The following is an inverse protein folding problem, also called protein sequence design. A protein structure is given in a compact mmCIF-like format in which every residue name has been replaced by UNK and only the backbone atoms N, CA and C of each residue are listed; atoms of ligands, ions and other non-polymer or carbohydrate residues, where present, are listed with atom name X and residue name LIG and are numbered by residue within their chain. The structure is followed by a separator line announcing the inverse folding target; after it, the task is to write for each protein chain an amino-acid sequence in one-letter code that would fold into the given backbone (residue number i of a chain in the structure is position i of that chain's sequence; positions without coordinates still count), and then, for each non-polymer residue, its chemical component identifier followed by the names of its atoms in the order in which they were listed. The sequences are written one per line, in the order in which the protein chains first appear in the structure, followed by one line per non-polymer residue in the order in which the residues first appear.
data_IF_588843723703
#
_entry.id   IF_588843723703
#
_cell.length_a   1.000
_cell.length_b   1.000
_cell.length_c   1.000
_cell.angle_alpha   90.00
_cell.angle_beta   90.00
_cell.angle_gamma   90.00
#
_symmetry.space_group_name_H-M   'P 1'
#
loop_
_entity.id
_entity.type
_entity.pdbx_description
1 polymer ?
#
# COMPACT_ATOMS: atom_id res chain seq x y z
N UNK A 1 -9.40 0.30 20.60
CA UNK A 1 -9.59 1.23 21.39
C UNK A 1 -7.94 2.04 20.72
N UNK A 2 -8.38 3.06 20.20
CA UNK A 2 -7.55 4.30 19.93
C UNK A 2 -6.32 4.43 20.76
N UNK A 3 -4.94 3.86 20.27
CA UNK A 3 -3.31 3.83 21.06
C UNK A 3 -3.00 5.42 21.08
N UNK A 4 -3.33 6.14 19.71
CA UNK A 4 -3.01 7.43 20.01
C UNK A 4 -4.70 8.22 19.13
N UNK A 5 -4.86 9.32 19.79
CA UNK A 5 -6.23 10.09 19.47
C UNK A 5 -5.37 11.99 19.34
N UNK A 6 -5.55 12.14 18.15
CA UNK A 6 -5.86 13.67 17.75
C UNK A 6 -7.29 14.30 17.85
N UNK A 7 -7.41 15.00 18.16
CA UNK A 7 -8.68 15.74 18.59
C UNK A 7 -8.58 17.84 18.28
N UNK A 8 -9.07 17.82 17.00
CA UNK A 8 -9.11 19.48 16.77
C UNK A 8 -7.78 19.89 16.95
N UNK A 9 -6.52 18.99 16.57
CA UNK A 9 -5.34 19.41 16.77
C UNK A 9 -4.84 20.55 15.95
N UNK A 10 -4.70 21.91 16.67
CA UNK A 10 -3.76 23.12 15.87
C UNK A 10 -2.56 23.45 15.91
N UNK A 11 -1.19 23.83 15.57
CA UNK A 11 -0.38 24.29 15.94
C UNK A 11 0.45 25.42 14.77
N UNK A 12 -0.05 26.48 15.46
CA UNK A 12 0.07 27.59 15.03
C UNK A 12 2.16 28.83 15.67
N UNK A 13 3.11 28.37 14.51
CA UNK A 13 3.65 29.35 15.16
C UNK A 13 3.94 30.97 14.84
N UNK A 14 3.79 31.20 16.34
CA UNK A 14 4.04 32.90 16.16
C UNK A 14 4.14 33.46 17.06
N UNK A 15 3.90 35.01 17.63
CA UNK A 15 3.28 35.87 18.45
C UNK A 15 1.69 35.59 18.69
N UNK A 16 0.69 35.64 17.57
CA UNK A 16 -0.91 35.85 17.59
C UNK A 16 -1.44 34.25 17.23
N UNK A 17 -0.88 33.06 17.71
CA UNK A 17 -1.58 32.19 17.57
C UNK A 17 -2.95 32.04 17.75
N UNK A 18 -3.94 32.70 18.72
CA UNK A 18 -5.22 32.70 19.23
C UNK A 18 -5.81 33.09 17.95
N UNK A 19 -5.37 34.52 17.42
CA UNK A 19 -6.18 35.23 16.44
C UNK A 19 -6.09 34.55 14.99
N UNK A 20 -4.87 34.04 14.78
CA UNK A 20 -4.57 32.93 14.09
C UNK A 20 -5.89 32.00 13.75
N UNK A 21 -6.16 31.48 14.77
CA UNK A 21 -6.86 29.81 14.83
C UNK A 21 -8.11 30.91 14.69
N UNK A 22 -8.13 31.86 15.19
CA UNK A 22 -9.97 32.31 15.14
C UNK A 22 -10.08 33.08 13.54
N UNK A 23 -9.30 33.41 12.56
CA UNK A 23 -9.18 33.92 11.56
C UNK A 23 -9.26 32.64 10.43
N UNK A 24 -8.99 31.85 10.99
CA UNK A 24 -9.05 30.47 10.22
C UNK A 24 -10.70 29.83 10.23
N UNK A 25 -10.69 29.40 11.21
CA UNK A 25 -11.85 29.10 11.79
C UNK A 25 -13.57 29.76 11.23
N UNK A 26 -13.15 30.98 10.95
CA UNK A 26 -13.84 32.26 9.96
C UNK A 26 -14.14 32.03 8.64
N UNK A 27 -12.82 31.45 8.30
CA UNK A 27 -12.82 30.66 6.59
C UNK A 27 -11.76 31.53 6.31
N UNK A 28 -10.42 32.55 6.58
CA UNK A 28 -9.89 32.77 6.19
C UNK A 28 -8.35 31.99 5.43
N UNK A 29 -7.59 32.33 4.54
CA UNK A 29 -6.84 31.37 4.16
C UNK A 29 -5.81 31.32 4.85
N UNK A 30 -4.97 30.39 4.86
CA UNK A 30 -3.49 30.12 6.35
C UNK A 30 -2.96 31.20 5.26
N UNK A 31 -2.71 31.31 4.07
CA UNK A 31 -1.41 31.78 3.53
C UNK A 31 -1.57 33.80 3.94
N UNK A 32 -2.61 33.51 3.79
CA UNK A 32 -3.04 35.20 4.01
C UNK A 32 -2.47 35.64 5.44
N UNK A 33 -2.10 34.92 6.19
CA UNK A 33 -1.95 34.55 8.00
C UNK A 33 -0.69 34.67 8.05
N UNK A 34 0.19 34.51 6.66
CA UNK A 34 1.75 34.30 7.43
C UNK A 34 2.19 35.72 8.27
N UNK A 35 2.03 37.42 8.20
CA UNK A 35 2.10 37.86 9.29
C UNK A 35 1.86 38.20 10.29
N UNK A 36 1.48 37.57 10.36
CA UNK A 36 0.47 36.84 12.04
C UNK A 36 1.54 36.18 13.31
N UNK A 37 1.69 35.13 11.64
CA UNK A 37 1.95 33.48 12.35
C UNK A 37 1.62 32.60 11.30
N UNK A 38 2.65 31.24 11.37
CA UNK A 38 2.10 30.35 10.23
C UNK A 38 1.62 29.09 10.92
N UNK A 39 0.39 28.64 10.47
CA UNK A 39 -0.52 27.71 10.75
C UNK A 39 -0.07 26.44 10.31
N UNK A 40 0.46 25.34 11.08
CA UNK A 40 1.41 24.48 10.36
C UNK A 40 0.73 23.16 10.20
N UNK A 41 -0.44 22.97 11.23
CA UNK A 41 -1.47 22.16 11.40
C UNK A 41 -2.76 22.88 11.82
N UNK A 42 -3.87 22.39 11.07
CA UNK A 42 -4.93 23.00 11.02
C UNK A 42 -6.01 22.25 11.07
N UNK A 43 -7.13 22.12 12.36
CA UNK A 43 -7.80 21.09 13.03
C UNK A 43 -7.47 19.49 12.02
N UNK A 44 -6.58 18.68 12.76
CA UNK A 44 -6.18 18.04 12.66
C UNK A 44 -6.54 16.98 13.36
N UNK A 45 -7.93 15.50 13.09
CA UNK A 45 -8.66 15.09 14.08
C UNK A 45 -8.69 13.37 13.39
N UNK A 46 -7.66 12.81 14.11
CA UNK A 46 -7.87 11.25 13.87
C UNK A 46 -7.66 10.52 15.28
N UNK A 47 -7.66 9.16 15.13
CA UNK A 47 -7.44 8.04 15.86
C UNK A 47 -6.88 6.76 14.95
N UNK A 48 -5.81 6.25 16.10
CA UNK A 48 -4.83 5.31 15.75
C UNK A 48 -4.66 4.30 16.61
N UNK A 49 -5.39 2.58 16.23
CA UNK A 49 -5.40 2.00 16.55
C UNK A 49 -4.06 1.00 17.10
N UNK A 50 -4.23 -0.04 17.75
CA UNK A 50 -2.91 -0.75 18.59
C UNK A 50 -2.60 -1.57 17.57
N UNK A 51 -1.73 -1.76 17.31
CA UNK A 51 -1.10 -2.68 15.84
C UNK A 51 -1.67 -1.78 14.55
N UNK A 52 -1.75 -0.60 14.10
CA UNK A 52 -2.18 0.18 13.15
C UNK A 52 -0.50 0.35 12.51
N UNK A 53 -0.30 0.04 11.73
CA UNK A 53 0.84 1.39 10.74
C UNK A 53 -0.18 2.27 10.09
N UNK A 54 -0.05 3.45 11.00
CA UNK A 54 -0.53 4.82 10.32
C UNK A 54 -0.10 5.92 9.29
N UNK A 55 0.01 6.11 8.07
CA UNK A 55 1.16 6.75 7.42
C UNK A 55 0.47 8.29 7.30
N UNK A 56 1.32 8.99 7.46
CA UNK A 56 1.06 10.88 7.32
C UNK A 56 1.75 10.71 6.02
N UNK A 57 0.84 11.16 4.67
CA UNK A 57 1.56 11.85 3.31
C UNK A 57 1.37 13.07 2.93
N UNK A 58 1.70 13.42 2.26
CA UNK A 58 1.82 14.93 1.63
C UNK A 58 3.09 15.47 1.11
N UNK A 59 2.62 16.91 0.53
CA UNK A 59 3.79 17.56 -0.53
C UNK A 59 4.64 18.02 0.84
N UNK A 60 6.21 18.56 0.70
CA UNK A 60 7.17 19.12 1.50
C UNK A 60 6.00 20.67 2.13
N UNK A 61 6.22 21.22 3.55
CA UNK A 61 5.22 22.15 3.96
C UNK A 61 4.05 21.61 4.47
N UNK A 62 3.47 20.90 4.49
CA UNK A 62 2.26 20.19 4.20
C UNK A 62 1.75 19.93 5.80
N UNK A 63 2.28 20.13 6.46
CA UNK A 63 2.34 19.99 8.13
C UNK A 63 3.01 18.68 9.20
N UNK A 64 3.23 17.61 8.18
CA UNK A 64 3.36 16.64 8.27
C UNK A 64 4.33 16.12 9.83
N UNK A 65 5.47 16.88 9.35
CA UNK A 65 6.88 16.61 10.45
C UNK A 65 6.46 17.52 11.74
N UNK A 66 6.06 18.78 11.61
CA UNK A 66 4.65 19.69 12.81
C UNK A 66 3.57 18.63 13.64
N UNK A 67 2.98 17.94 12.59
CA UNK A 67 2.28 16.67 13.21
C UNK A 67 2.61 16.01 13.99
N UNK A 68 3.77 14.96 13.92
CA UNK A 68 4.32 14.06 14.28
C UNK A 68 4.72 14.54 15.47
N UNK A 69 5.67 15.49 15.63
CA UNK A 69 6.43 16.61 16.97
C UNK A 69 5.69 16.81 17.72
N UNK A 70 4.14 17.20 17.34
CA UNK A 70 3.12 17.46 18.17
C UNK A 70 2.62 16.45 18.85
N UNK A 71 2.57 14.97 18.02
CA UNK A 71 2.40 13.67 18.53
C UNK A 71 2.95 13.29 20.23
N UNK A 72 4.54 13.73 19.50
CA UNK A 72 5.60 13.40 20.47
C UNK A 72 5.70 14.49 21.45
N UNK A 73 4.99 15.63 21.43
CA UNK A 73 4.83 16.60 22.45
C UNK A 73 6.41 17.45 22.40
N UNK A 74 6.84 17.19 21.56
CA UNK A 74 8.36 18.22 21.63
C UNK A 74 7.96 19.47 20.94
N UNK A 75 6.65 19.92 20.57
CA UNK A 75 5.33 20.81 20.27
C UNK A 75 4.33 20.86 21.07
N UNK A 76 3.96 22.14 21.49
CA UNK A 76 2.84 22.46 22.12
C UNK A 76 1.38 22.20 21.51
N UNK A 77 0.61 21.62 21.37
CA UNK A 77 -0.39 21.99 20.68
C UNK A 77 -1.17 23.56 20.92
N UNK A 78 -1.11 24.38 19.92
CA UNK A 78 -1.82 26.00 20.06
C UNK A 78 -3.66 25.85 20.30
N UNK A 79 -4.07 24.36 19.74
CA UNK A 79 -5.21 24.05 20.32
C UNK A 79 -5.90 22.74 19.93
N UNK A 80 -7.41 22.43 20.66
CA UNK A 80 -6.96 20.76 20.58
C UNK A 80 -6.42 20.04 21.68
N UNK A 81 -6.63 18.93 21.39
CA UNK A 81 -5.62 17.47 22.42
C UNK A 81 -4.91 16.18 21.52
N UNK A 82 -4.27 16.26 22.25
CA UNK A 82 -3.48 15.10 21.60
C UNK A 82 -3.19 13.75 22.81
N UNK A 83 -4.17 12.61 22.56
CA UNK A 83 -3.75 11.33 23.85
C UNK A 83 -3.16 10.65 23.34
N UNK A 84 -2.44 9.88 24.40
CA UNK A 84 -1.44 8.94 24.04
C UNK A 84 -1.70 8.14 25.15
N UNK A 85 -1.89 6.47 24.95
CA UNK A 85 -2.41 5.81 25.87
C UNK A 85 -3.48 6.08 26.56
N UNK A 86 -4.60 6.74 26.22
CA UNK A 86 -5.35 7.80 27.44
C UNK A 86 -4.99 8.14 28.27
N UNK A 87 -4.00 9.17 28.04
CA UNK A 87 -3.39 9.98 28.65
C UNK A 87 -3.02 11.61 27.55
N UNK A 88 -4.19 12.83 27.70
CA UNK A 88 -3.69 13.70 27.42
C UNK A 88 -2.24 14.48 27.62
N UNK A 89 -1.95 14.45 26.63
CA UNK A 89 -0.36 15.61 26.77
C UNK A 89 -0.48 16.53 26.72
N UNK A 90 -1.47 16.86 25.65
CA UNK A 90 -1.59 18.48 25.83
C UNK A 90 -1.42 19.43 26.85
N UNK A 91 -2.00 19.10 27.61
CA UNK A 91 -2.07 19.23 29.39
C UNK A 91 -0.64 19.27 30.36
N UNK A 92 -0.05 18.46 30.08
CA UNK A 92 0.75 17.76 30.85
C UNK A 92 2.35 18.51 30.88
N UNK A 93 2.56 18.55 32.33
CA UNK A 93 3.89 19.38 32.70
C UNK A 93 5.37 19.08 32.08
N UNK A 94 6.01 19.47 31.95
CA UNK A 94 7.43 18.59 31.73
C UNK A 94 8.11 17.14 32.41
N UNK A 95 7.70 17.06 33.83
CA UNK A 95 8.18 15.92 33.94
C UNK A 95 6.87 14.74 33.59
N UNK A 96 5.59 14.97 33.51
CA UNK A 96 4.60 13.74 33.28
C UNK A 96 5.06 13.64 31.53
N UNK A 97 5.31 14.69 30.78
CA UNK A 97 5.53 14.48 29.73
C UNK A 97 6.93 13.56 29.23
N UNK A 98 7.60 13.81 30.13
CA UNK A 98 9.19 12.92 29.71
C UNK A 98 9.18 11.52 30.46
N UNK A 99 7.90 10.94 31.37
CA UNK A 99 7.14 9.89 31.57
C UNK A 99 6.38 9.48 30.34
N UNK A 100 5.53 9.66 29.75
CA UNK A 100 4.60 9.22 28.85
C UNK A 100 5.93 9.13 27.47
N UNK A 101 6.94 10.10 27.29
CA UNK A 101 7.80 9.49 26.07
C UNK A 101 8.46 8.43 26.28
N UNK A 102 8.91 8.71 27.95
CA UNK A 102 9.88 7.39 28.03
C UNK A 102 9.26 5.87 28.06
N UNK A 103 8.48 5.85 28.50
CA UNK A 103 7.70 4.58 28.81
C UNK A 103 6.58 4.25 27.40
N UNK A 104 6.13 5.25 26.55
CA UNK A 104 4.95 5.10 25.26
C UNK A 104 5.65 4.92 23.94
N UNK A 105 6.41 5.74 23.97
CA UNK A 105 6.59 6.80 22.51
C UNK A 105 8.06 6.57 22.40
N UNK A 106 8.43 5.63 21.55
CA UNK A 106 10.42 5.74 20.45
C UNK A 106 9.60 6.72 19.15
N UNK A 107 10.67 6.85 18.73
CA UNK A 107 10.75 8.61 17.70
C UNK A 107 12.12 7.66 16.95
N UNK A 108 11.36 7.89 15.16
CA UNK A 108 12.88 7.61 13.85
C UNK A 108 12.95 9.10 13.23
N UNK A 109 14.34 9.39 13.45
CA UNK A 109 14.02 10.86 13.04
C UNK A 109 14.77 10.75 11.72
N UNK A 110 14.32 12.06 10.94
CA UNK A 110 15.25 11.57 9.10
C UNK A 110 16.32 11.82 9.05
N UNK A 111 16.83 13.11 10.17
CA UNK A 111 18.47 12.59 10.07
C UNK A 111 19.06 11.72 11.35
N UNK A 112 19.40 10.68 11.29
CA UNK A 112 19.44 9.62 12.25
C UNK A 112 19.44 9.64 13.45
N UNK A 113 20.07 11.35 14.31
CA UNK A 113 20.26 11.73 15.07
C UNK A 113 20.62 10.60 16.50
N UNK A 114 22.18 10.22 15.96
CA UNK A 114 22.87 9.34 16.37
C UNK A 114 23.64 10.04 17.49
N UNK A 115 23.77 9.43 18.92
CA UNK A 115 25.53 10.48 19.76
C UNK A 115 26.49 10.01 18.95
N UNK A 116 27.37 10.85 18.28
CA UNK A 116 28.93 10.95 17.81
C UNK A 116 29.42 10.16 18.89
N UNK A 117 29.54 10.57 20.02
CA UNK A 117 30.68 10.05 21.36
C UNK A 117 30.13 8.84 22.14
N UNK A 118 28.89 8.19 21.60
CA UNK A 118 28.57 6.49 21.83
C UNK A 118 28.72 5.74 20.53
N UNK A 119 28.78 4.46 21.02
CA UNK A 119 29.19 3.46 20.27
C UNK A 119 27.52 3.00 19.40
N UNK A 120 27.54 2.09 18.56
CA UNK A 120 26.70 1.71 18.22
C UNK A 120 25.38 1.21 19.44
N UNK A 121 26.18 0.02 19.79
CA UNK A 121 25.75 -0.59 21.20
C UNK A 121 24.94 0.34 21.97
N UNK A 122 26.06 1.83 22.50
CA UNK A 122 25.35 2.45 23.27
C UNK A 122 24.60 3.38 23.19
N UNK A 123 24.54 3.42 21.45
CA UNK A 123 23.38 4.62 21.00
C UNK A 123 22.19 3.29 21.06
N UNK A 124 21.86 1.79 20.86
CA UNK A 124 20.90 1.34 20.84
C UNK A 124 20.74 1.37 22.17
N UNK A 125 21.10 1.01 23.31
CA UNK A 125 20.75 0.73 25.11
C UNK A 125 20.46 2.20 25.48
N UNK A 126 20.77 3.31 24.68
CA UNK A 126 19.98 4.22 25.21
C UNK A 126 18.88 4.44 25.90
N UNK A 127 17.67 4.15 25.28
CA UNK A 127 16.49 4.31 25.56
C UNK A 127 16.23 3.47 27.12
N UNK A 128 17.06 2.06 27.25
CA UNK A 128 16.89 1.20 28.19
C UNK A 128 17.48 1.69 29.16
N UNK A 129 18.77 2.55 29.20
CA UNK A 129 19.49 3.10 30.57
C UNK A 129 18.89 4.84 30.84
N UNK A 130 18.10 5.38 30.26
CA UNK A 130 16.70 6.26 30.59
C UNK A 130 15.99 5.68 31.20
N UNK A 131 15.27 4.90 31.01
CA UNK A 131 14.52 3.52 31.73
C UNK A 131 14.71 3.37 33.11
N UNK A 132 16.09 3.45 33.61
CA UNK A 132 16.77 2.72 34.73
C UNK A 132 17.13 1.18 34.50
N UNK A 133 17.40 0.82 33.62
CA UNK A 133 17.73 -0.77 33.29
C UNK A 133 19.03 -1.04 33.87
N UNK A 134 19.21 -1.99 34.47
CA UNK A 134 20.46 -2.38 34.43
C UNK A 134 21.40 -2.91 33.14
N UNK A 135 22.67 -2.23 32.79
CA UNK A 135 23.78 -1.98 32.04
C UNK A 135 24.12 -3.58 31.58
N UNK A 136 23.98 -4.73 31.98
CA UNK A 136 24.49 -6.12 31.81
C UNK A 136 22.54 -6.59 30.40
N UNK A 137 21.90 -6.13 31.01
CA UNK A 137 20.55 -6.66 30.23
C UNK A 137 20.17 -5.36 29.51
N UNK A 138 20.41 -4.15 29.56
CA UNK A 138 20.14 -3.02 28.35
C UNK A 138 21.41 -3.26 27.18
N UNK A 139 22.21 -3.80 27.41
CA UNK A 139 23.15 -3.97 26.14
C UNK A 139 23.29 -5.46 25.50
N UNK A 140 22.72 -6.70 26.39
CA UNK A 140 22.11 -7.68 26.07
C UNK A 140 20.92 -7.19 24.86
N UNK A 141 20.20 -6.45 25.74
CA UNK A 141 18.87 -6.53 24.48
C UNK A 141 19.59 -5.62 23.21
N UNK A 142 20.11 -4.60 23.17
CA UNK A 142 20.62 -3.82 22.30
C UNK A 142 21.23 -4.41 21.30
N UNK A 143 22.17 -5.61 21.57
CA UNK A 143 22.57 -6.52 20.43
C UNK A 143 21.77 -7.57 20.31
N UNK A 144 20.62 -8.31 20.77
CA UNK A 144 19.91 -8.46 20.11
C UNK A 144 19.03 -7.82 18.54
N UNK A 145 18.52 -6.64 19.05
CA UNK A 145 18.40 -5.62 18.37
C UNK A 145 19.16 -5.07 16.52
N UNK A 146 20.65 -4.59 17.40
CA UNK A 146 21.30 -4.67 16.48
C UNK A 146 21.88 -6.01 15.75
N UNK A 147 21.93 -7.85 15.91
CA UNK A 147 21.54 -8.65 15.03
C UNK A 147 20.87 -8.54 14.14
N UNK A 148 19.16 -8.53 14.79
CA UNK A 148 17.97 -8.30 14.08
C UNK A 148 17.60 -7.09 12.96
N UNK A 149 18.45 -6.10 12.92
CA UNK A 149 18.54 -5.50 11.85
C UNK A 149 19.52 -5.11 10.68
N UNK A 150 20.51 -6.73 11.10
CA UNK A 150 21.41 -6.87 10.69
C UNK A 150 22.92 -6.48 10.85
N UNK A 151 23.23 -5.62 11.88
CA UNK A 151 24.51 -4.73 12.66
C UNK A 151 25.49 -5.49 13.28
N UNK A 152 25.40 -7.15 13.59
CA UNK A 152 25.95 -7.86 13.93
C UNK A 152 27.59 -7.48 13.87
N UNK A 153 28.66 -7.38 14.68
CA UNK A 153 29.69 -7.07 14.53
C UNK A 153 30.48 -5.80 14.62
N UNK A 154 29.12 -4.82 14.09
CA UNK A 154 29.51 -3.61 14.29
C UNK A 154 29.26 -2.24 15.45
N UNK A 155 29.01 -3.69 16.57
CA UNK A 155 28.20 -2.68 17.77
C UNK A 155 28.87 -1.99 18.78
N UNK A 156 30.34 -2.50 18.56
CA UNK A 156 31.54 -1.48 19.08
C UNK A 156 31.89 -0.03 18.51
N UNK A 157 31.57 -0.03 17.30
CA UNK A 157 31.98 0.95 16.35
C UNK A 157 31.19 2.11 16.57
N UNK A 158 32.01 3.12 15.85
CA UNK A 158 30.89 4.81 16.08
C UNK A 158 30.14 5.21 14.96
N UNK A 159 29.51 6.21 15.11
CA UNK A 159 28.40 6.43 13.92
C UNK A 159 29.20 6.97 12.63
N UNK A 160 30.23 7.44 12.89
CA UNK A 160 31.32 7.98 11.83
C UNK A 160 31.82 7.15 11.02
N UNK A 161 32.22 5.89 11.60
CA UNK A 161 32.50 4.58 11.10
C UNK A 161 31.49 3.74 9.93
N UNK A 162 30.13 4.32 10.12
CA UNK A 162 29.20 3.61 9.44
C UNK A 162 28.77 4.15 7.67
N UNK A 163 27.88 3.62 7.05
CA UNK A 163 27.22 4.40 5.64
C UNK A 163 25.79 4.53 6.66
N UNK A 164 25.15 5.67 5.77
CA UNK A 164 24.00 6.54 5.93
C UNK A 164 22.68 5.14 6.51
N UNK A 165 23.06 4.50 5.54
CA UNK A 165 21.56 2.95 5.69
C UNK A 165 21.94 2.27 6.83
N UNK A 166 23.45 2.14 7.64
CA UNK A 166 23.87 1.09 8.51
C UNK A 166 23.53 2.06 10.05
N UNK A 167 23.78 3.69 9.84
CA UNK A 167 23.37 4.98 10.50
C UNK A 167 21.54 4.54 11.33
N UNK A 168 20.42 4.25 10.02
CA UNK A 168 19.61 4.27 10.24
C UNK A 168 19.09 2.92 11.26
N UNK A 169 19.53 1.62 10.82
CA UNK A 169 19.31 0.62 10.97
C UNK A 169 19.78 0.69 12.75
N UNK A 170 20.76 1.60 13.33
CA UNK A 170 21.05 2.01 14.51
C UNK A 170 20.26 2.27 15.27
N UNK A 171 19.09 3.79 14.38
CA UNK A 171 18.26 4.60 14.84
C UNK A 171 16.84 3.84 15.04
N UNK A 172 16.79 2.85 14.13
CA UNK A 172 15.87 1.63 14.15
C UNK A 172 15.46 0.90 15.26
N UNK A 173 17.16 0.46 15.40
CA UNK A 173 17.61 -0.37 17.04
C UNK A 173 17.10 -0.04 18.08
N UNK A 174 17.82 1.35 18.32
CA UNK A 174 17.72 2.25 19.03
C UNK A 174 15.91 2.23 20.10
N UNK A 175 15.10 2.69 18.77
CA UNK A 175 13.80 3.01 19.39
C UNK A 175 13.26 1.63 19.44
N UNK A 176 14.04 0.86 18.74
CA UNK A 176 12.66 -0.85 18.90
C UNK A 176 13.19 -1.23 20.63
N UNK A 177 14.31 -1.41 20.73
CA UNK A 177 15.13 -1.96 22.41
C UNK A 177 14.31 -0.67 23.03
N UNK A 178 13.73 0.48 23.04
CA UNK A 178 13.18 0.83 23.85
C UNK A 178 11.47 0.31 24.73
N UNK A 179 11.36 -1.00 23.94
CA UNK A 179 10.06 -1.50 23.83
C UNK A 179 8.41 -0.97 24.15
N UNK A 180 8.89 0.21 23.68
CA UNK A 180 7.33 1.23 23.86
C UNK A 180 6.02 1.06 22.89
N UNK A 181 5.34 1.42 23.29
CA UNK A 181 3.91 0.98 22.27
C UNK A 181 3.94 1.79 20.81
N UNK A 182 4.57 2.63 20.47
CA UNK A 182 4.14 3.75 19.40
C UNK A 182 5.58 4.54 18.96
N UNK A 183 5.95 3.58 17.87
CA UNK A 183 6.71 4.31 16.99
C UNK A 183 6.49 5.19 15.88
N UNK A 184 7.05 5.80 16.26
CA UNK A 184 6.89 7.69 15.28
C UNK A 184 8.14 7.70 14.49
N UNK A 185 7.76 7.85 13.13
CA UNK A 185 8.76 7.96 12.13
C UNK A 185 9.00 9.17 11.26
N UNK A 186 9.66 10.41 11.62
CA UNK A 186 9.79 11.31 10.66
C UNK A 186 10.54 10.89 9.03
N UNK A 187 9.93 10.66 8.11
CA UNK A 187 10.33 10.78 6.74
C UNK A 187 11.84 9.59 6.84
N UNK A 188 11.94 8.69 7.70
CA UNK A 188 13.12 7.46 8.13
C UNK A 188 13.97 6.78 6.66
N UNK A 189 12.87 7.13 5.81
CA UNK A 189 13.82 5.97 4.45
C UNK A 189 14.25 7.34 3.62
N UNK A 190 13.51 8.73 3.66
CA UNK A 190 13.89 9.59 2.41
C UNK A 190 15.41 9.53 2.03
N UNK A 191 16.05 9.56 3.24
CA UNK A 191 17.67 9.95 2.63
C UNK A 191 18.42 8.71 1.93
N UNK A 192 17.76 7.38 2.55
CA UNK A 192 18.17 6.85 1.49
C UNK A 192 18.83 6.03 0.29
N UNK A 193 19.36 5.23 -0.67
CA UNK A 193 19.38 5.11 -1.88
C UNK A 193 18.09 3.98 -1.98
N UNK A 194 17.89 4.02 -3.08
CA UNK A 194 16.82 3.15 -3.14
C UNK A 194 16.89 1.33 -2.85
N UNK A 195 17.91 0.86 -2.87
CA UNK A 195 17.75 -0.59 -2.31
C UNK A 195 18.19 -0.84 -0.99
N UNK A 196 18.71 -0.26 -0.38
CA UNK A 196 18.88 -0.24 0.83
C UNK A 196 17.62 0.44 1.55
N UNK A 197 16.57 1.20 0.80
CA UNK A 197 15.09 2.07 1.54
C UNK A 197 14.33 0.58 1.22
N UNK A 198 14.45 -0.17 0.09
CA UNK A 198 13.45 -1.25 0.09
C UNK A 198 13.44 -2.39 0.39
N UNK A 199 15.11 -2.47 0.94
CA UNK A 199 15.47 -4.04 2.15
C UNK A 199 14.68 -3.18 3.52
N UNK A 200 14.99 -1.74 3.95
CA UNK A 200 14.28 -1.32 5.45
C UNK A 200 12.65 -1.39 5.14
N UNK A 201 12.51 -1.15 4.10
CA UNK A 201 10.83 -1.34 4.48
C UNK A 201 10.07 -2.70 4.47
N UNK A 202 10.83 -3.66 3.81
CA UNK A 202 10.67 -4.63 3.91
C UNK A 202 10.82 -5.35 5.40
N UNK A 203 11.98 -5.23 5.92
CA UNK A 203 12.33 -5.41 7.11
C UNK A 203 11.00 -4.61 8.40
N UNK A 204 10.96 -3.34 7.86
CA UNK A 204 9.59 -2.96 9.15
C UNK A 204 8.45 -3.60 8.45
N UNK A 205 8.02 -4.32 7.42
CA UNK A 205 7.38 -4.87 7.62
C UNK A 205 7.21 -6.15 8.19
N UNK A 206 8.21 -6.91 7.81
CA UNK A 206 8.28 -8.30 8.60
C UNK A 206 8.49 -8.54 9.97
N UNK A 207 8.97 -7.20 10.64
CA UNK A 207 8.78 -6.59 12.06
C UNK A 207 7.60 -6.25 12.74
N UNK A 208 6.81 -5.55 11.80
CA UNK A 208 5.77 -5.28 12.50
C UNK A 208 4.49 -6.84 12.66
N UNK A 209 5.07 -7.45 11.66
CA UNK A 209 3.78 -8.98 11.45
C UNK A 209 4.31 -9.67 13.06
N UNK A 210 5.42 -9.41 13.60
CA UNK A 210 5.97 -10.34 14.92
C UNK A 210 5.61 -9.31 15.67
N UNK A 211 6.16 -7.99 15.83
CA UNK A 211 5.80 -7.19 16.93
C UNK A 211 4.60 -6.17 17.61
N UNK A 212 3.60 -6.31 16.28
CA UNK A 212 2.73 -5.75 16.27
C UNK A 212 2.33 -3.82 17.17
N UNK A 213 3.61 -3.54 16.64
CA UNK A 213 3.66 -2.15 17.20
C UNK A 213 2.66 -1.03 16.79
N UNK A 214 2.91 -0.32 17.40
CA UNK A 214 1.48 0.90 16.80
C UNK A 214 2.48 2.03 16.15
N UNK A 215 2.48 2.28 14.85
CA UNK A 215 3.37 3.02 13.86
C UNK A 215 2.91 3.83 13.14
N UNK A 216 3.22 5.04 13.93
CA UNK A 216 2.61 6.42 13.04
C UNK A 216 3.61 7.07 12.12
N UNK A 217 3.67 6.66 10.74
CA UNK A 217 4.87 6.59 9.75
C UNK A 217 4.71 7.70 8.59
N UNK A 218 6.06 8.94 8.73
CA UNK A 218 5.78 9.57 7.60
C UNK A 218 6.26 10.02 6.56
N UNK A 219 5.88 9.93 5.60
CA UNK A 219 6.37 9.81 3.77
C UNK A 219 6.00 11.21 3.01
N UNK A 220 6.79 10.68 1.91
CA UNK A 220 6.59 11.67 0.93
C UNK A 220 6.03 10.82 -0.48
N UNK A 221 6.53 9.62 0.04
CA UNK A 221 6.48 8.47 -1.48
C UNK A 221 5.19 8.15 -1.15
N UNK A 222 4.26 7.82 -2.22
CA UNK A 222 2.87 7.36 -2.20
C UNK A 222 2.96 5.82 -2.51
N UNK A 223 4.28 5.40 -3.14
CA UNK A 223 4.41 3.35 -3.06
C UNK A 223 4.61 3.18 -1.73
N UNK A 224 5.32 4.24 -1.00
CA UNK A 224 5.86 3.49 0.51
C UNK A 224 4.54 3.29 1.45
N UNK A 225 3.90 4.46 1.13
CA UNK A 225 2.46 4.79 1.97
C UNK A 225 2.03 3.61 1.56
N UNK A 226 1.66 3.16 0.15
CA UNK A 226 0.76 2.13 0.19
C UNK A 226 1.29 0.57 0.09
N UNK A 227 3.01 0.13 0.51
CA UNK A 227 3.43 -0.87 0.81
C UNK A 227 3.05 -0.93 2.17
N UNK A 228 3.48 0.10 3.39
CA UNK A 228 3.46 -0.06 4.69
C UNK A 228 2.25 0.01 5.22
N UNK A 229 1.42 1.34 5.14
CA UNK A 229 -0.28 1.79 5.67
C UNK A 229 -0.98 0.81 5.70
N UNK A 230 -1.43 0.36 6.69
CA UNK A 230 -2.86 -0.22 6.76
C UNK A 230 -3.86 1.14 6.96
N UNK A 231 -3.86 2.26 7.03
CA UNK A 231 -4.80 3.76 6.76
C UNK A 231 -3.54 5.10 6.19
N UNK A 232 -3.72 5.85 5.91
CA UNK A 232 -3.46 6.96 5.03
C UNK A 232 -4.15 8.03 5.24
N UNK A 233 -3.22 8.93 6.10
CA UNK A 233 -3.80 10.64 5.95
C UNK A 233 -3.08 11.31 5.26
N UNK A 234 -3.87 11.83 3.97
CA UNK A 234 -3.27 12.70 3.20
C UNK A 234 -3.67 14.30 3.85
N UNK A 235 -1.96 14.42 3.81
CA UNK A 235 -2.13 15.84 3.95
C UNK A 235 -1.76 17.23 3.11
N UNK A 236 -2.61 18.41 3.17
CA UNK A 236 -2.26 19.52 2.45
C UNK A 236 -2.98 20.87 3.26
N UNK A 237 -1.42 22.14 2.93
CA UNK A 237 -1.94 23.10 3.93
C UNK A 237 -2.00 23.22 4.99
N UNK A 238 -1.88 21.77 5.61
CA UNK A 238 -1.56 21.58 7.26
C UNK A 238 -3.04 21.19 7.98
N UNK A 239 -3.80 20.93 6.62
CA UNK A 239 -5.03 20.20 7.14
C UNK A 239 -4.84 18.88 6.67
N UNK A 240 -5.90 17.86 7.20
CA UNK A 240 -6.30 16.58 6.92
C UNK A 240 -6.81 16.13 5.61
N UNK A 241 -7.11 16.04 4.52
CA UNK A 241 -7.85 16.20 3.06
C UNK A 241 -8.23 15.13 3.07
N UNK A 242 -7.66 13.91 2.92
CA UNK A 242 -8.55 12.40 3.68
C UNK A 242 -7.87 11.21 4.25
N UNK A 243 -8.75 10.77 4.80
CA UNK A 243 -8.24 9.52 5.67
C UNK A 243 -9.23 8.42 5.31
N UNK A 244 -8.05 7.11 4.77
CA UNK A 244 -8.30 5.97 4.17
C UNK A 244 -7.92 4.90 4.44
N UNK A 245 -7.99 3.47 3.56
CA UNK A 245 -6.97 2.50 2.98
C UNK A 245 -6.45 2.87 2.09
N UNK A 246 -4.88 2.12 1.80
CA UNK A 246 -4.49 2.30 0.36
C UNK A 246 -5.63 1.85 -0.85
N UNK A 247 -6.33 1.27 -0.92
CA UNK A 247 -7.85 1.29 -1.53
C UNK A 247 -8.93 2.00 -2.06
N UNK A 248 -9.62 2.54 -0.37
CA UNK A 248 -10.34 3.71 -0.63
C UNK A 248 -9.44 4.81 -1.05
N UNK A 249 -7.79 5.33 -0.62
CA UNK A 249 -7.01 6.72 -1.23
C UNK A 249 -7.26 6.58 -2.94
N UNK A 250 -7.26 5.43 -3.52
CA UNK A 250 -6.82 4.93 -4.93
C UNK A 250 -8.30 5.36 -5.50
N UNK A 251 -9.39 4.24 -4.96
CA UNK A 251 -10.85 4.31 -5.45
C UNK A 251 -11.47 5.37 -5.60
N UNK A 252 -11.42 6.32 -4.39
CA UNK A 252 -12.39 6.83 -4.10
C UNK A 252 -11.52 8.15 -3.74
N UNK A 253 -10.64 8.86 -4.06
CA UNK A 253 -9.86 9.87 -3.75
C UNK A 253 -11.02 11.39 -3.85
N UNK A 254 -10.86 12.07 -2.32
CA UNK A 254 -11.58 13.00 -1.68
C UNK A 254 -11.70 14.50 -2.64
N UNK A 255 -10.79 14.43 -3.09
CA UNK A 255 -10.73 15.85 -3.87
C UNK A 255 -9.40 15.51 -5.09
N UNK A 256 -9.58 16.86 -6.12
CA UNK A 256 -8.64 16.60 -7.28
C UNK A 256 -7.19 16.67 -6.59
N UNK A 257 -6.99 16.99 -5.41
CA UNK A 257 -5.34 16.70 -4.54
C UNK A 257 -4.91 15.85 -4.87
N UNK A 258 -6.27 15.13 -3.98
CA UNK A 258 -5.24 13.66 -4.02
C UNK A 258 -5.14 12.59 -5.26
N UNK A 259 -6.40 13.31 -6.31
CA UNK A 259 -6.39 12.59 -7.52
C UNK A 259 -4.94 12.78 -8.06
N UNK A 260 -4.54 13.82 -8.30
CA UNK A 260 -3.18 14.39 -8.72
C UNK A 260 -2.52 13.72 -7.59
N UNK A 261 -2.25 13.24 -6.59
CA UNK A 261 -1.05 12.08 -6.31
C UNK A 261 -1.13 10.87 -5.97
N UNK A 262 -2.30 10.44 -6.73
CA UNK A 262 -2.14 9.15 -7.33
C UNK A 262 -1.82 8.31 -8.08
N UNK A 263 -2.13 9.32 -9.48
CA UNK A 263 -1.39 9.42 -10.45
C UNK A 263 -0.16 8.39 -10.81
N UNK A 264 0.44 8.17 -10.49
CA UNK A 264 1.91 7.70 -10.77
C UNK A 264 2.14 6.01 -10.07
N UNK A 265 0.98 5.94 -9.27
CA UNK A 265 1.09 4.49 -8.22
C UNK A 265 0.89 3.44 -9.21
N UNK A 266 1.96 2.65 -8.53
CA UNK A 266 1.58 0.95 -9.25
C UNK A 266 0.21 0.22 -8.43
N UNK A 267 -0.88 0.78 -8.91
CA UNK A 267 -2.18 -0.05 -8.34
C UNK A 267 -1.80 -1.47 -7.95
N UNK A 268 -0.89 -2.02 -9.29
CA UNK A 268 -1.25 -3.37 -9.08
C UNK A 268 -0.77 -4.40 -7.54
N UNK A 269 0.16 -3.64 -6.82
CA UNK A 269 0.49 -3.54 -5.82
C UNK A 269 -0.42 -3.85 -4.12
N UNK A 270 -1.08 -2.73 -4.86
CA UNK A 270 -2.54 -2.42 -3.35
C UNK A 270 -3.33 -3.33 -4.01
N UNK A 271 -4.45 -3.38 -5.04
CA UNK A 271 -5.14 -4.35 -5.49
C UNK A 271 -4.87 -5.65 -5.27
N UNK A 272 -5.92 -6.75 -4.95
CA UNK A 272 -6.21 -7.63 -4.37
C UNK A 272 -6.59 -8.55 -5.28
N UNK A 273 -6.56 -9.83 -5.60
CA UNK A 273 -7.58 -10.61 -6.27
C UNK A 273 -8.83 -10.57 -5.98
N UNK A 274 -9.24 -10.44 -4.95
CA UNK A 274 -10.45 -10.38 -4.21
C UNK A 274 -11.47 -8.62 -4.52
N UNK A 275 -10.49 -7.61 -4.78
CA UNK A 275 -11.26 -6.43 -5.28
C UNK A 275 -11.56 -6.39 -6.97
N UNK A 276 -10.83 -7.08 -7.94
CA UNK A 276 -11.18 -7.11 -8.82
C UNK A 276 -11.85 -7.87 -9.92
N UNK A 277 -12.01 -8.69 -8.76
CA UNK A 277 -13.02 -9.90 -9.63
C UNK A 277 -13.70 -9.96 -10.25
N UNK A 278 -14.38 -10.75 -10.71
CA UNK A 278 -16.02 -10.92 -11.46
C UNK A 278 -16.34 -11.83 -10.67
N UNK A 279 -17.81 -11.82 -10.75
CA UNK A 279 -18.72 -13.19 -10.56
C UNK A 279 -17.60 -14.55 -11.58
N UNK A 280 -17.93 -15.52 -10.96
CA UNK A 280 -17.12 -16.63 -11.76
C UNK A 280 -18.38 -16.58 -13.35
N UNK A 281 -17.29 -16.92 -14.06
CA UNK A 281 -17.54 -16.18 -15.62
C UNK A 281 -18.49 -18.25 -15.46
N UNK A 282 -19.22 -18.40 -16.63
CA UNK A 282 -20.25 -19.85 -16.46
C UNK A 282 -19.46 -20.91 -16.04
N UNK A 283 -19.39 -21.47 -14.99
CA UNK A 283 -18.83 -22.61 -14.18
C UNK A 283 -19.84 -23.78 -14.41
N UNK A 284 -19.47 -25.24 -14.93
CA UNK A 284 -20.53 -26.01 -15.38
C UNK A 284 -20.04 -27.39 -14.51
N UNK A 285 -20.94 -27.96 -13.64
CA UNK A 285 -20.99 -29.23 -12.60
C UNK A 285 -20.25 -30.48 -13.38
N UNK A 286 -19.60 -31.25 -12.81
CA UNK A 286 -18.93 -32.42 -13.25
C UNK A 286 -19.77 -33.37 -13.95
N UNK A 287 -21.39 -33.15 -13.73
CA UNK A 287 -22.43 -34.07 -13.76
C UNK A 287 -22.80 -33.85 -14.86
N UNK A 288 -22.59 -32.49 -16.00
CA UNK A 288 -22.95 -31.79 -17.30
C UNK A 288 -22.28 -32.77 -18.04
N UNK A 289 -23.11 -33.20 -19.29
CA UNK A 289 -22.44 -33.90 -20.81
C UNK A 289 -21.46 -32.89 -21.52
N UNK A 290 -20.46 -33.47 -22.22
CA UNK A 290 -19.89 -32.85 -23.23
C UNK A 290 -20.13 -31.77 -24.05
N UNK A 291 -21.87 -31.92 -24.13
CA UNK A 291 -22.36 -30.95 -25.55
C UNK A 291 -22.55 -29.70 -24.85
N UNK A 292 -23.12 -29.77 -23.08
CA UNK A 292 -23.05 -28.65 -22.21
C UNK A 292 -22.01 -27.74 -22.48
N UNK A 293 -20.82 -28.33 -21.91
CA UNK A 293 -19.32 -27.81 -21.99
C UNK A 293 -19.04 -27.02 -23.41
N UNK A 294 -19.10 -27.51 -24.78
CA UNK A 294 -19.41 -27.21 -25.75
C UNK A 294 -19.96 -25.99 -26.30
N UNK A 295 -21.27 -25.65 -25.72
CA UNK A 295 -21.80 -24.36 -26.00
C UNK A 295 -21.70 -23.73 -25.13
N UNK A 296 -21.26 -23.72 -23.85
CA UNK A 296 -21.01 -23.31 -22.78
C UNK A 296 -19.63 -21.89 -23.17
N UNK A 297 -19.02 -22.40 -23.85
CA UNK A 297 -17.39 -22.20 -24.50
C UNK A 297 -18.01 -21.67 -26.14
N UNK A 298 -18.86 -21.74 -26.79
CA UNK A 298 -19.13 -21.18 -27.52
C UNK A 298 -19.92 -19.81 -27.59
N UNK A 299 -20.86 -19.78 -26.37
CA UNK A 299 -21.59 -19.00 -26.03
C UNK A 299 -20.38 -17.67 -25.14
N UNK A 300 -19.67 -18.20 -24.49
CA UNK A 300 -18.49 -17.54 -24.12
C UNK A 300 -17.33 -16.97 -25.02
N UNK A 301 -17.14 -17.52 -25.88
CA UNK A 301 -16.17 -17.43 -26.87
C UNK A 301 -14.69 -17.69 -26.62
N UNK A 302 -14.48 -18.76 -25.56
CA UNK A 302 -13.78 -19.60 -24.80
C UNK A 302 -13.14 -20.70 -25.44
N UNK A 303 -11.83 -21.14 -25.31
CA UNK A 303 -11.28 -22.29 -25.56
C UNK A 303 -11.54 -23.64 -24.51
N UNK A 304 -11.92 -22.94 -23.68
CA UNK A 304 -11.99 -23.78 -22.31
C UNK A 304 -12.75 -23.37 -21.01
N UNK A 305 -13.64 -24.24 -20.29
CA UNK A 305 -14.67 -23.98 -19.44
C UNK A 305 -14.60 -24.58 -18.14
N UNK A 306 -14.25 -23.78 -16.97
CA UNK A 306 -14.19 -24.40 -15.26
C UNK A 306 -15.37 -25.04 -15.12
N UNK A 307 -14.70 -26.20 -14.53
CA UNK A 307 -15.54 -27.53 -13.89
C UNK A 307 -15.40 -27.47 -12.51
N UNK A 308 -16.58 -27.44 -11.68
CA UNK A 308 -17.06 -27.30 -10.20
C UNK A 308 -18.09 -28.45 -9.96
N UNK A 309 -17.79 -29.02 -8.53
CA UNK A 309 -19.17 -29.75 -7.82
C UNK A 309 -19.94 -29.10 -7.44
N UNK A 310 -21.22 -29.40 -6.73
CA UNK A 310 -22.24 -29.10 -6.58
C UNK A 310 -22.35 -28.20 -4.91
N UNK A 311 -21.12 -28.17 -4.57
CA UNK A 311 -21.02 -27.50 -3.32
C UNK A 311 -20.04 -26.03 -3.69
N UNK A 312 -19.81 -26.22 -4.82
CA UNK A 312 -18.92 -25.19 -5.60
C UNK A 312 -17.61 -24.88 -5.38
N UNK A 313 -17.04 -26.18 -5.35
CA UNK A 313 -15.74 -26.60 -4.87
C UNK A 313 -14.80 -26.45 -7.02
N UNK A 314 -13.54 -25.74 -6.97
CA UNK A 314 -13.04 -25.91 -8.18
C UNK A 314 -12.89 -27.54 -8.33
N UNK A 315 -12.83 -28.10 -9.74
CA UNK A 315 -12.43 -28.94 -9.50
C UNK A 315 -11.30 -29.48 -11.21
N UNK A 316 -11.48 -28.41 -11.97
CA UNK A 316 -10.45 -28.09 -12.95
C UNK A 316 -11.02 -26.79 -14.41
N UNK A 317 -10.84 -27.43 -15.78
CA UNK A 317 -11.43 -27.43 -16.63
C UNK A 317 -11.48 -28.43 -17.66
N UNK A 318 -12.22 -27.38 -19.09
CA UNK A 318 -12.35 -28.60 -20.04
C UNK A 318 -12.15 -28.10 -20.94
N UNK A 319 -11.35 -28.65 -21.88
CA UNK A 319 -11.26 -27.98 -23.33
C UNK A 319 -11.97 -27.97 -24.28
N UNK A 320 -12.41 -27.66 -25.38
CA UNK A 320 -12.99 -27.75 -26.82
C UNK A 320 -12.62 -29.02 -27.48
N UNK A 321 -11.02 -29.23 -26.91
CA UNK A 321 -10.76 -30.38 -27.87
C UNK A 321 -11.36 -31.69 -26.88
N UNK A 322 -11.07 -31.98 -25.59
CA UNK A 322 -11.81 -32.72 -25.09
C UNK A 322 -13.34 -32.99 -24.70
N UNK A 323 -13.98 -31.72 -25.02
CA UNK A 323 -15.47 -32.03 -24.39
C UNK A 323 -15.79 -32.46 -26.18
N UNK A 324 -15.39 -32.20 -27.26
CA UNK A 324 -15.85 -33.06 -28.81
C UNK A 324 -15.17 -34.24 -28.59
N UNK A 325 -14.26 -34.39 -28.30
CA UNK A 325 -13.76 -36.10 -28.15
C UNK A 325 -14.51 -36.79 -27.39
N UNK A 326 -14.96 -36.43 -25.87
CA UNK A 326 -16.06 -36.79 -24.98
C UNK A 326 -17.20 -37.22 -25.61
N UNK A 327 -18.02 -36.21 -26.44
CA UNK A 327 -18.49 -36.00 -26.90
C UNK A 327 -19.19 -36.92 -28.53
N UNK A 328 -17.99 -37.14 -29.03
CA UNK A 328 -18.12 -38.15 -29.69
C UNK A 328 -17.81 -39.77 -29.49
N UNK A 329 -17.31 -39.62 -28.39
CA UNK A 329 -17.53 -41.00 -27.09
C UNK A 329 -18.73 -41.45 -26.99
N UNK A 330 -19.94 -40.80 -27.01
CA UNK A 330 -20.69 -40.93 -26.19
C UNK A 330 -20.79 -40.67 -24.78
N UNK A 331 -19.67 -40.12 -24.10
CA UNK A 331 -20.00 -39.95 -22.63
C UNK A 331 -20.99 -39.15 -22.11
N UNK A 332 -21.22 -39.50 -21.16
CA UNK A 332 -22.47 -38.12 -20.29
C UNK A 332 -22.09 -37.26 -19.48
N UNK A 333 -20.48 -37.98 -18.74
CA UNK A 333 -20.18 -36.38 -17.90
C UNK A 333 -18.77 -36.47 -18.31
N UNK A 334 -18.59 -35.23 -17.29
CA UNK A 334 -16.69 -34.27 -17.74
C UNK A 334 -15.87 -34.89 -16.79
N UNK A 335 -16.43 -35.86 -16.20
CA UNK A 335 -15.74 -36.78 -14.73
C UNK A 335 -14.07 -36.97 -15.04
N UNK A 336 -13.88 -38.00 -16.66
CA UNK A 336 -12.88 -38.25 -17.01
C UNK A 336 -12.06 -37.15 -18.06
N UNK A 337 -12.74 -36.14 -18.16
CA UNK A 337 -12.06 -35.23 -19.22
C UNK A 337 -11.72 -34.14 -18.43
N UNK A 338 -11.58 -33.60 -17.04
CA UNK A 338 -11.23 -32.75 -16.48
C UNK A 338 -9.72 -32.90 -16.07
N UNK A 339 -9.29 -31.65 -16.92
CA UNK A 339 -7.96 -31.11 -16.89
C UNK A 339 -7.38 -30.25 -15.55
N UNK A 340 -6.71 -30.99 -14.78
CA UNK A 340 -5.97 -30.10 -13.36
C UNK A 340 -4.41 -28.92 -13.59
N UNK A 341 -4.73 -29.41 -15.00
CA UNK A 341 -2.98 -29.07 -15.47
C UNK A 341 -3.48 -27.76 -16.15
N UNK A 342 -2.79 -26.42 -16.00
CA UNK A 342 -2.92 -25.53 -16.79
C UNK A 342 -3.84 -24.17 -16.14
N UNK A 343 -4.84 -24.90 -14.94
CA UNK A 343 -5.27 -24.03 -14.01
C UNK A 343 -4.64 -23.24 -13.22
N UNK A 344 -4.76 -21.78 -12.99
CA UNK A 344 -4.21 -21.00 -12.47
C UNK A 344 -5.69 -20.66 -11.16
N UNK A 345 -4.72 -20.70 -10.12
CA UNK A 345 -5.45 -20.38 -8.93
C UNK A 345 -4.37 -18.99 -8.15
N UNK A 346 -5.54 -18.52 -7.40
CA UNK A 346 -4.93 -17.53 -5.91
C UNK A 346 -5.87 -17.43 -5.16
N UNK A 347 -5.72 -16.80 -4.30
CA UNK A 347 -6.06 -16.73 -2.72
C UNK A 347 -6.96 -15.17 -2.74
N UNK A 348 -8.09 -14.92 -2.50
CA UNK A 348 -8.54 -13.54 -2.38
C UNK A 348 -7.69 -12.21 -1.85
N UNK A 349 -6.34 -12.45 -1.36
CA UNK A 349 -5.70 -11.35 -0.86
C UNK A 349 -4.23 -11.63 -1.80
N UNK A 350 -4.34 -12.08 -2.48
CA UNK A 350 -2.78 -12.59 -3.57
C UNK A 350 -3.08 -10.79 -4.22
N UNK A 351 -1.90 -10.38 -4.58
CA UNK A 351 -1.84 -9.11 -4.94
C UNK A 351 -1.78 -8.84 -6.11
N UNK A 352 -2.47 -8.05 -7.75
CA UNK A 352 -2.27 -8.20 -8.93
C UNK A 352 -1.30 -8.64 -9.44
N UNK A 353 0.03 -7.46 -8.89
CA UNK A 353 1.49 -7.79 -8.94
C UNK A 353 2.05 -9.29 -9.72
N UNK A 354 1.31 -10.30 -8.90
CA UNK A 354 2.22 -11.28 -8.78
C UNK A 354 1.41 -12.22 -9.56
N UNK A 355 0.40 -12.05 -9.83
CA UNK A 355 -0.50 -12.48 -10.83
C UNK A 355 -0.54 -12.41 -12.65
N UNK A 356 0.01 -11.33 -13.14
CA UNK A 356 -0.13 -11.14 -14.16
C UNK A 356 0.87 -12.19 -15.30
N UNK A 357 2.11 -12.68 -14.60
CA UNK A 357 3.01 -13.21 -15.31
C UNK A 357 2.75 -14.57 -15.45
N UNK A 358 2.02 -15.52 -14.54
CA UNK A 358 1.29 -16.60 -14.87
C UNK A 358 0.08 -16.27 -15.67
N UNK A 359 -0.49 -15.30 -15.15
CA UNK A 359 -2.27 -15.75 -16.09
C UNK A 359 -1.84 -14.97 -17.58
N UNK A 360 -0.91 -14.58 -18.41
CA UNK A 360 -0.33 -14.43 -19.10
C UNK A 360 -0.76 -15.21 -20.42
N UNK A 361 -0.45 -15.98 -20.18
CA UNK A 361 -0.35 -18.03 -21.08
C UNK A 361 -1.33 -18.53 -20.66
N UNK A 362 -2.31 -18.09 -19.56
CA UNK A 362 -3.35 -19.24 -19.19
C UNK A 362 -4.78 -18.90 -20.33
N UNK A 363 -5.30 -20.53 -20.36
CA UNK A 363 -6.34 -20.59 -21.44
C UNK A 363 -8.23 -19.96 -21.00
N UNK A 364 -7.90 -20.05 -19.22
CA UNK A 364 -9.01 -19.33 -18.65
C UNK A 364 -8.53 -18.17 -17.73
N UNK A 365 -9.43 -17.34 -17.37
CA UNK A 365 -9.42 -16.34 -16.66
C UNK A 365 -8.93 -17.38 -14.91
N UNK A 366 -8.49 -16.29 -14.04
CA UNK A 366 -7.22 -16.33 -13.09
C UNK A 366 -8.41 -17.02 -11.98
N UNK A 367 -8.57 -18.20 -11.90
CA UNK A 367 -9.79 -18.32 -10.78
C UNK A 367 -9.33 -17.75 -8.97
N UNK A 368 -10.00 -17.46 -8.43
CA UNK A 368 -10.20 -16.86 -7.23
C UNK A 368 -10.61 -17.76 -6.11
N UNK A 369 -9.79 -18.82 -5.42
CA UNK A 369 -10.76 -19.74 -4.54
C UNK A 369 -10.08 -19.61 -2.96
N UNK A 370 -10.85 -19.74 -2.22
CA UNK A 370 -11.03 -19.92 -0.70
C UNK A 370 -10.03 -21.10 -0.36
N UNK A 371 -9.56 -21.01 1.34
CA UNK A 371 -8.74 -22.74 1.69
C UNK A 371 -9.55 -23.89 1.61
N UNK A 372 -11.13 -23.98 1.14
CA UNK A 372 -11.80 -25.16 0.82
C UNK A 372 -11.80 -25.24 -0.57
N UNK A 373 -11.62 -24.60 -1.18
CA UNK A 373 -10.97 -24.75 -3.05
C UNK A 373 -12.68 -24.53 -3.71
N UNK A 374 -13.19 -23.67 -2.95
CA UNK A 374 -14.69 -22.89 -3.45
C UNK A 374 -14.08 -22.15 -4.57
N UNK A 375 -14.96 -21.84 -5.60
CA UNK A 375 -14.58 -21.28 -6.44
C UNK A 375 -15.58 -19.35 -6.34
N UNK A 376 -14.79 -18.71 -5.58
CA UNK A 376 -14.84 -17.44 -5.34
C UNK A 376 -15.51 -16.44 -6.54
N UNK A 377 -14.78 -15.99 -7.53
CA UNK A 377 -14.72 -15.53 -8.89
C UNK A 377 -13.75 -15.86 -9.57
N UNK A 378 -13.73 -15.26 -10.49
CA UNK A 378 -12.92 -15.03 -12.03
C UNK A 378 -11.86 -14.01 -11.60
N UNK A 379 -10.66 -13.54 -11.90
CA UNK A 379 -10.07 -12.00 -12.76
C UNK A 379 -9.54 -12.63 -14.31
N UNK A 380 -10.51 -11.76 -14.92
CA UNK A 380 -10.39 -11.93 -16.73
C UNK A 380 -8.97 -10.87 -16.72
N UNK A 381 -8.22 -11.34 -17.86
CA UNK A 381 -6.89 -11.15 -18.18
C UNK A 381 -7.06 -9.23 -18.47
N UNK A 382 -8.20 -8.73 -19.17
CA UNK A 382 -8.74 -7.50 -19.21
C UNK A 382 -8.28 -6.49 -17.82
N UNK A 383 -9.11 -7.14 -17.30
CA UNK A 383 -9.21 -6.60 -15.47
C UNK A 383 -7.88 -6.71 -15.08
N UNK A 384 -6.71 -7.67 -15.09
CA UNK A 384 -5.34 -7.66 -14.63
C UNK A 384 -4.85 -6.29 -14.89
N UNK A 385 -4.83 -6.03 -16.57
CA UNK A 385 -4.30 -4.97 -17.57
C UNK A 385 -4.44 -3.75 -17.41
N UNK A 386 -6.02 -3.58 -16.69
CA UNK A 386 -6.71 -2.12 -16.78
C UNK A 386 -6.45 -1.78 -14.93
N UNK A 387 -6.12 -3.06 -14.27
CA UNK A 387 -5.20 -3.07 -12.66
C UNK A 387 -3.92 -2.17 -13.06
N UNK A 388 -3.22 -2.77 -13.76
CA UNK A 388 -1.92 -2.36 -14.44
C UNK A 388 -1.56 -1.12 -15.07
N UNK A 389 -2.80 -0.71 -15.58
CA UNK A 389 -2.52 0.37 -16.14
C UNK A 389 -2.91 1.83 -15.47
N UNK A 390 -1.32 2.74 -15.52
CA UNK A 390 -2.03 3.61 -15.09
C UNK A 390 -3.19 4.45 -15.76
N UNK A 391 -3.94 4.79 -14.96
CA UNK A 391 -5.04 6.26 -15.90
C UNK A 391 -4.19 7.18 -16.71
N UNK A 392 -3.42 6.79 -17.59
CA UNK A 392 -2.98 7.82 -18.94
C UNK A 392 -4.35 8.74 -19.55
N UNK A 393 -4.30 9.53 -18.71
CA UNK A 393 -5.11 10.88 -19.53
C UNK A 393 -3.73 11.00 -20.54
N UNK A 394 -3.93 10.42 -22.01
CA UNK A 394 -2.75 10.32 -22.55
C UNK A 394 -2.96 11.79 -23.72
N UNK A 395 -1.48 12.24 -22.95
CA UNK A 395 -1.19 13.83 -23.82
C UNK A 395 0.18 13.17 -24.50
N UNK A 396 0.39 12.13 -24.60
CA UNK A 396 1.38 11.45 -25.51
C UNK A 396 0.85 10.59 -26.31
N UNK A 397 1.26 10.84 -27.11
CA UNK A 397 1.04 10.29 -29.01
C UNK A 397 1.30 8.82 -28.75
N UNK A 398 0.00 7.97 -28.53
CA UNK A 398 0.41 6.52 -28.71
C UNK A 398 1.12 6.40 -30.18
N UNK A 399 1.87 5.27 -30.50
CA UNK A 399 2.77 5.12 -31.80
C UNK A 399 1.90 4.70 -32.41
N UNK A 400 1.67 5.44 -33.51
CA UNK A 400 0.55 4.90 -34.38
C UNK A 400 0.54 2.98 -35.09
N UNK A 401 -0.23 2.61 -34.48
CA UNK A 401 -0.38 0.88 -35.22
C UNK A 401 -0.83 1.10 -36.19
N UNK A 402 -0.27 0.52 -37.21
CA UNK A 402 -0.99 0.33 -38.17
C UNK A 402 -1.78 -0.60 -38.48
N UNK A 403 -2.95 0.32 -39.31
CA UNK A 403 -4.17 -0.66 -39.12
C UNK A 403 -4.07 -1.80 -40.18
N UNK A 404 -4.27 -2.69 -39.92
CA UNK A 404 -4.16 -4.37 -41.10
C UNK A 404 -4.45 -3.42 -42.31
N UNK A 405 -4.29 -4.74 -43.19
CA UNK A 405 -4.18 -3.88 -44.49
C UNK A 405 -5.66 -4.77 -44.90
N UNK A 406 -6.54 -3.97 -45.86
CA UNK A 406 -7.48 -4.57 -46.04
C UNK A 406 -7.75 -5.48 -47.11
N UNK A 407 -8.10 -6.51 -47.38
CA UNK A 407 -7.88 -7.56 -48.53
C UNK A 407 -8.12 -6.57 -49.72
N UNK A 408 -7.16 -6.68 -50.71
CA UNK A 408 -7.37 -6.23 -52.18
C UNK A 408 -8.45 -6.75 -52.81
N UNK A 409 -10.06 -6.43 -53.33
CA UNK A 409 -10.78 -6.88 -53.89
C UNK A 409 -10.02 -6.94 -55.49
N UNK A 410 -9.55 -8.18 -55.99
CA UNK A 410 -9.26 -8.73 -56.90
C UNK A 410 -10.73 -8.46 -57.77
N UNK A 411 -10.74 -7.12 -58.01
CA UNK A 411 -11.97 -7.20 -59.78
C UNK A 411 -11.52 -7.99 -60.97
N UNK A 412 -10.94 -8.95 -61.10
CA UNK A 412 -11.03 -9.40 -62.51
C UNK A 412 -12.08 -10.05 -62.24
N UNK A 413 -13.42 -9.29 -63.08
CA UNK A 413 -14.35 -10.07 -64.03
C UNK A 413 -14.94 -9.17 -65.28
N UNK A 414 -14.70 -9.85 -66.39
CA UNK A 414 -14.84 -9.48 -67.90
C UNK A 414 -16.52 -8.76 -67.78
N UNK A 415 -16.72 -7.75 -68.66
CA UNK A 415 -17.61 -7.63 -69.83
C UNK A 415 -17.22 -6.69 -70.94
N UNK A 416 -16.87 -7.60 -71.88
CA UNK A 416 -17.20 -7.11 -73.29
C UNK A 416 -18.55 -6.67 -73.30
N UNK A 417 -18.77 -4.88 -74.43
CA UNK A 417 -19.56 -5.19 -75.57
C UNK A 417 -19.55 -3.62 -75.79
N UNK A 418 -19.14 -2.97 -77.19
CA UNK A 418 -19.25 -3.11 -78.12
C UNK A 418 -20.29 -1.10 -77.62
N UNK A 419 -19.87 -0.38 -78.98
CA UNK A 419 -20.48 1.02 -79.26
C UNK A 419 -20.63 2.20 -78.33
N UNK A 420 -19.89 3.31 -79.02
CA UNK A 420 -19.77 3.98 -80.62
C UNK A 420 -20.31 5.15 -80.49
N UNK A 421 -19.16 6.36 -81.05
CA UNK A 421 -19.78 7.78 -82.01
C UNK A 421 -19.64 8.45 -80.74
N UNK A 422 -18.47 9.56 -81.32
CA UNK A 422 -18.80 11.71 -81.81
C UNK A 422 -19.13 12.14 -81.28
N UNK A 423 -18.28 13.10 -80.90
CA UNK A 423 -18.81 14.41 -80.72
C UNK A 423 -18.61 15.01 -79.18
#
# INVERSE_FOLDING_TARGET
MALVRASHVYKVFGQHEKEVIRRIENGDDRDDLRDLGTAAVIDASFEVERGEIFVVMGLSGSGKSTLIRTLNGLWSTSSGSVEIAGKDISKMNATELRAVRRDHISMVFQHFALMPHHTVRENAAYSLQLQGADKDERLKKADEWLETVGLKGWEDKYPSELSGGMQQRVGLARALAAETDILLMDEAFSALDPLIRREMQQQLAELQHTLKKTIIFITHDLNEAMYLGDRIAVMRNGRIAQIGTAEDILSNPADDYVRSFIQDVDRSRVYTAQSVMGPPTKSIYNTAGPNVAIREMQEAQESAVLVTDRSGKLLGLVTDEDAVGAANRGERTLDNIIRTQDILTCQPDAQIADLFAPSAEAPVPLCVVDDKWKLLGVVPRVKLLQAMGTESTATGELPAVAPVPQPETNDDEDTDTATGKEA
#
